data_IF_291152622245
#
_entry.id   IF_291152622245
#
_cell.length_a   1.000
_cell.length_b   1.000
_cell.length_c   1.000
_cell.angle_alpha   90.00
_cell.angle_beta   90.00
_cell.angle_gamma   90.00
#
_symmetry.space_group_name_H-M   'P 1'
#
loop_
_entity.id
_entity.type
_entity.pdbx_description
1 polymer ?
#
# COMPACT_ATOMS: atom_id res chain seq x y z
N UNK A 1 -11.01 0.99 -11.03
CA UNK A 1 -11.78 0.95 -9.97
C UNK A 1 -13.61 1.02 -10.65
N UNK A 2 -14.53 0.26 -10.09
CA UNK A 2 -15.76 0.88 -10.23
C UNK A 2 -16.66 2.11 -9.64
N UNK A 3 -17.33 2.14 -9.98
CA UNK A 3 -18.02 3.20 -9.32
C UNK A 3 -18.60 3.42 -7.96
N UNK A 4 -18.84 1.66 -7.37
CA UNK A 4 -18.99 1.56 -6.23
C UNK A 4 -17.82 1.67 -5.64
N UNK A 5 -16.44 0.77 -5.92
CA UNK A 5 -14.81 1.05 -5.45
C UNK A 5 -14.39 2.34 -5.12
N UNK A 6 -14.78 3.41 -6.06
CA UNK A 6 -14.64 5.12 -6.18
C UNK A 6 -15.55 5.50 -5.10
N UNK A 7 -16.59 5.10 -4.60
CA UNK A 7 -17.63 5.66 -3.29
C UNK A 7 -17.03 4.89 -2.09
N UNK A 8 -16.15 3.74 -1.79
CA UNK A 8 -16.27 3.33 -0.82
C UNK A 8 -14.73 3.35 -0.30
N UNK A 9 -13.76 3.78 -1.56
CA UNK A 9 -12.56 4.67 -1.15
C UNK A 9 -12.72 6.51 -0.37
N UNK A 10 -13.89 6.80 -1.19
CA UNK A 10 -14.01 8.34 -0.57
C UNK A 10 -14.64 7.99 0.73
N UNK A 11 -15.72 6.94 1.12
CA UNK A 11 -15.83 6.83 2.90
C UNK A 11 -14.57 6.14 3.56
N UNK A 12 -13.87 5.63 3.05
CA UNK A 12 -12.71 5.19 3.68
C UNK A 12 -11.75 6.26 4.45
N UNK A 13 -11.55 7.08 3.12
CA UNK A 13 -10.56 8.32 3.53
C UNK A 13 -11.22 9.62 4.41
N UNK A 14 -12.30 9.55 4.08
CA UNK A 14 -13.43 10.44 5.21
C UNK A 14 -13.57 10.01 6.60
N UNK A 15 -13.78 9.04 6.60
CA UNK A 15 -13.86 8.02 8.36
C UNK A 15 -12.66 7.79 8.43
N UNK A 16 -11.33 7.57 7.98
CA UNK A 16 -10.17 7.91 8.55
C UNK A 16 -9.78 8.98 8.55
N UNK A 17 -9.75 9.92 8.57
CA UNK A 17 -9.38 11.17 8.40
C UNK A 17 -10.22 12.06 9.77
N UNK A 18 -12.05 11.83 9.79
CA UNK A 18 -12.58 11.95 10.84
C UNK A 18 -11.65 11.62 12.16
N UNK A 19 -11.72 9.93 12.38
CA UNK A 19 -11.54 9.44 13.21
C UNK A 19 -10.07 9.38 13.90
N UNK A 20 -8.99 9.54 12.97
CA UNK A 20 -7.53 9.01 12.72
C UNK A 20 -7.40 7.58 13.00
N UNK A 21 -8.30 6.95 12.26
CA UNK A 21 -8.08 5.35 12.33
C UNK A 21 -8.15 4.58 11.04
N UNK A 22 -7.61 3.89 10.81
CA UNK A 22 -7.42 2.95 9.52
C UNK A 22 -9.13 2.03 9.66
N UNK A 23 -9.79 2.02 8.56
CA UNK A 23 -10.93 1.34 7.92
C UNK A 23 -10.41 0.68 7.06
N UNK A 24 -11.34 -0.87 7.22
CA UNK A 24 -11.32 -1.52 6.29
C UNK A 24 -12.38 -1.70 4.97
N UNK A 25 -12.48 -1.86 4.11
CA UNK A 25 -14.29 -2.58 3.55
C UNK A 25 -13.86 -3.77 2.39
N UNK A 26 -14.73 -4.73 2.73
CA UNK A 26 -14.57 -6.29 1.60
C UNK A 26 -16.02 -6.21 0.88
N UNK A 27 -15.55 -6.71 -0.22
CA UNK A 27 -16.58 -6.68 -1.31
C UNK A 27 -16.91 -8.33 -1.66
N UNK A 28 -17.48 -8.81 -2.42
CA UNK A 28 -17.28 -10.23 -2.79
C UNK A 28 -16.13 -10.22 -4.15
N UNK A 29 -16.55 -9.37 -5.01
CA UNK A 29 -15.63 -8.83 -5.84
C UNK A 29 -15.68 -6.97 -6.05
N UNK A 30 -14.87 -7.17 -7.26
CA UNK A 30 -15.22 -5.47 -7.90
C UNK A 30 -16.79 -4.80 -8.11
N UNK A 31 -17.43 -6.00 -8.61
CA UNK A 31 -19.05 -5.25 -9.04
C UNK A 31 -20.21 -6.02 -8.13
N UNK A 32 -19.25 -6.71 -6.64
CA UNK A 32 -20.22 -7.25 -5.74
C UNK A 32 -21.13 -6.46 -4.93
N UNK A 33 -21.75 -7.06 -3.48
CA UNK A 33 -22.17 -6.52 -2.91
C UNK A 33 -21.09 -6.04 -1.97
N UNK A 34 -20.96 -5.08 -0.69
CA UNK A 34 -20.08 -4.31 0.01
C UNK A 34 -20.42 -5.68 1.43
N UNK A 35 -19.47 -6.18 1.86
CA UNK A 35 -19.96 -7.40 3.16
C UNK A 35 -19.60 -7.38 4.07
N UNK A 36 -18.56 -5.78 4.51
CA UNK A 36 -18.04 -5.31 5.64
C UNK A 36 -16.99 -3.90 5.68
N UNK A 37 -17.56 -3.05 6.53
CA UNK A 37 -16.88 -1.97 6.55
C UNK A 37 -16.39 -2.03 7.96
N UNK A 38 -15.31 -1.92 8.53
CA UNK A 38 -15.04 -2.24 10.09
C UNK A 38 -13.89 -1.26 10.31
N UNK A 39 -13.34 -1.20 11.19
CA UNK A 39 -12.03 -0.69 12.18
C UNK A 39 -12.05 -1.40 13.20
N UNK A 40 -10.31 -1.40 13.82
CA UNK A 40 -10.16 -1.90 15.09
C UNK A 40 -9.78 -0.75 15.70
N UNK A 41 -10.14 0.65 15.43
CA UNK A 41 -9.82 1.97 15.99
C UNK A 41 -8.01 1.75 16.00
N UNK A 42 -7.14 1.73 15.33
CA UNK A 42 -5.98 1.82 15.19
C UNK A 42 -5.90 2.78 14.31
N UNK A 43 -4.46 3.55 13.87
CA UNK A 43 -4.31 4.36 13.18
C UNK A 43 -2.94 3.45 12.25
N UNK A 44 -2.86 2.38 12.68
CA UNK A 44 -1.92 1.84 11.50
C UNK A 44 -2.48 0.17 11.09
N UNK A 45 -3.84 -0.06 11.61
CA UNK A 45 -4.21 -1.33 10.83
C UNK A 45 -5.88 -1.39 10.75
N UNK A 46 -6.24 -2.04 10.10
CA UNK A 46 -7.91 -2.22 10.38
C UNK A 46 -7.99 -3.65 9.63
N UNK A 47 -7.82 -5.05 9.88
CA UNK A 47 -8.54 -6.48 9.39
C UNK A 47 -9.66 -6.17 9.18
N UNK A 48 -9.96 -7.37 8.55
CA UNK A 48 -11.52 -7.69 8.34
C UNK A 48 -11.89 -8.73 9.36
N UNK A 49 -13.28 -9.11 9.58
CA UNK A 49 -13.46 -10.28 10.48
C UNK A 49 -12.83 -11.14 10.08
N UNK A 50 -12.97 -12.33 11.25
CA UNK A 50 -12.58 -13.53 11.39
C UNK A 50 -13.22 -14.16 10.57
N UNK A 51 -14.57 -13.80 10.41
CA UNK A 51 -15.66 -14.89 9.37
C UNK A 51 -15.10 -14.50 8.17
N UNK A 52 -14.86 -13.50 7.79
CA UNK A 52 -14.79 -12.60 6.36
C UNK A 52 -13.71 -13.26 5.73
N UNK A 53 -12.46 -13.45 6.66
CA UNK A 53 -11.30 -13.98 6.62
C UNK A 53 -11.51 -15.91 5.89
N UNK A 54 -12.40 -16.53 6.62
CA UNK A 54 -12.38 -17.43 6.31
C UNK A 54 -13.40 -18.23 5.28
N UNK A 55 -14.23 -17.36 5.03
CA UNK A 55 -14.77 -17.43 3.98
C UNK A 55 -14.29 -17.07 2.45
N UNK A 56 -13.33 -15.76 2.96
CA UNK A 56 -12.57 -15.45 1.65
C UNK A 56 -11.57 -16.41 1.29
N UNK A 57 -10.46 -17.65 2.00
CA UNK A 57 -9.83 -18.42 1.64
C UNK A 57 -10.49 -19.21 1.37
N UNK A 58 -11.95 -19.58 0.95
CA UNK A 58 -12.50 -20.50 0.03
C UNK A 58 -13.24 -20.33 -1.13
N UNK A 59 -13.08 -18.88 -1.25
CA UNK A 59 -13.87 -18.36 -2.56
C UNK A 59 -12.60 -17.14 -3.01
N UNK A 60 -11.68 -17.30 -3.76
CA UNK A 60 -10.82 -16.04 -3.83
C UNK A 60 -11.03 -15.45 -4.91
N UNK A 61 -12.31 -14.58 -4.68
CA UNK A 61 -12.93 -13.39 -5.24
C UNK A 61 -12.80 -11.82 -4.63
N UNK A 62 -13.17 -12.26 -3.66
CA UNK A 62 -12.87 -10.92 -2.56
C UNK A 62 -11.91 -9.89 -3.07
N UNK A 63 -12.10 -8.47 -2.55
CA UNK A 63 -11.75 -7.12 -3.35
C UNK A 63 -11.73 -6.30 -1.72
N UNK A 64 -10.35 -6.21 -1.20
CA UNK A 64 -9.89 -5.15 0.16
C UNK A 64 -9.65 -3.95 -0.34
N UNK A 65 -10.49 -2.75 0.22
CA UNK A 65 -10.14 -1.75 0.14
C UNK A 65 -9.71 -1.49 1.69
N UNK A 66 -8.74 -0.38 2.03
CA UNK A 66 -8.49 0.41 2.90
C UNK A 66 -7.81 1.60 3.13
N UNK A 67 -7.77 2.32 4.00
CA UNK A 67 -7.16 3.94 4.09
C UNK A 67 -5.88 3.93 4.95
N UNK A 68 -5.00 4.28 4.25
CA UNK A 68 -3.32 4.46 5.13
C UNK A 68 -3.33 6.27 5.11
N UNK A 69 -3.15 6.06 7.02
CA UNK A 69 -3.00 7.58 7.01
C UNK A 69 -1.42 7.63 6.84
N UNK A 70 -0.82 6.89 7.10
CA UNK A 70 0.64 6.96 6.85
C UNK A 70 1.23 7.64 5.68
N UNK A 71 0.25 7.43 4.09
CA UNK A 71 0.55 7.59 3.48
C UNK A 71 1.08 7.00 2.28
N UNK A 72 2.11 5.68 2.64
CA UNK A 72 2.63 5.10 2.40
C UNK A 72 2.44 3.58 1.98
N UNK A 73 2.95 3.43 0.91
CA UNK A 73 2.51 1.91 -0.11
C UNK A 73 2.17 0.85 0.71
N UNK A 74 1.48 -0.24 -0.28
CA UNK A 74 1.08 -1.27 0.44
C UNK A 74 2.38 -2.08 1.24
N UNK A 75 2.16 -2.51 2.38
CA UNK A 75 2.99 -3.32 3.31
C UNK A 75 2.92 -5.16 3.35
N UNK A 76 3.71 -5.73 3.70
CA UNK A 76 3.80 -7.04 3.93
C UNK A 76 2.70 -7.56 4.76
N UNK A 77 2.25 -6.48 5.34
CA UNK A 77 0.92 -7.21 6.21
C UNK A 77 -0.32 -7.59 5.01
N UNK A 78 -0.30 -6.35 3.78
CA UNK A 78 -1.02 -6.13 3.09
C UNK A 78 -0.53 -7.39 1.79
N UNK A 79 -0.01 -7.50 1.30
CA UNK A 79 0.62 -8.88 0.56
C UNK A 79 0.38 -10.42 1.14
N UNK A 80 0.36 -10.20 2.54
CA UNK A 80 -0.16 -11.33 2.99
C UNK A 80 -1.50 -12.06 2.98
N UNK A 81 -2.28 -10.70 3.00
CA UNK A 81 -3.78 -10.66 3.19
C UNK A 81 -4.35 -11.06 1.58
N UNK A 82 -3.40 -10.28 0.62
CA UNK A 82 -3.81 -10.46 -1.23
C UNK A 82 -3.10 -12.42 -1.00
N UNK A 83 -2.35 -12.85 -0.47
CA UNK A 83 -2.05 -14.23 -1.01
C UNK A 83 -2.58 -14.77 0.00
N UNK A 84 -3.65 -14.80 0.78
CA UNK A 84 -4.21 -15.74 1.74
C UNK A 84 -5.92 -15.76 1.27
N UNK A 85 -6.30 -14.43 0.96
CA UNK A 85 -7.92 -14.31 1.41
C UNK A 85 -8.36 -13.56 0.30
N UNK A 86 -7.57 -12.79 -0.36
CA UNK A 86 -7.94 -11.35 -1.69
C UNK A 86 -7.62 -11.30 -2.77
N UNK A 87 -8.12 -11.58 -4.08
CA UNK A 87 -7.96 -11.28 -5.13
C UNK A 87 -7.24 -9.97 -5.50
N UNK A 88 -7.83 -9.24 -5.13
CA UNK A 88 -7.02 -7.36 -4.88
C UNK A 88 -7.00 -7.20 -3.92
N UNK A 89 -6.34 -5.80 -3.19
CA UNK A 89 -6.16 -5.09 -2.65
C UNK A 89 -6.03 -3.46 -3.06
N UNK A 90 -6.71 -2.61 -2.50
CA UNK A 90 -6.59 -1.36 -2.52
C UNK A 90 -6.18 -0.74 -1.08
N UNK A 91 -4.65 0.29 -1.43
CA UNK A 91 -4.73 0.80 -0.27
C UNK A 91 -5.22 2.62 -0.68
N UNK A 92 -6.47 3.57 0.28
CA UNK A 92 -6.26 4.70 0.09
C UNK A 92 -5.72 5.90 0.61
N UNK A 93 -5.34 6.77 0.47
CA UNK A 93 -4.45 7.89 1.10
C UNK A 93 -5.14 9.20 1.20
N UNK A 94 -5.05 9.84 2.23
CA UNK A 94 -5.68 11.13 2.73
C UNK A 94 -5.65 12.37 1.49
N UNK A 95 -4.32 12.12 0.61
CA UNK A 95 -4.10 13.26 -0.32
C UNK A 95 -4.78 12.65 -1.57
N UNK A 96 -5.29 11.79 -1.76
CA UNK A 96 -5.73 10.95 -2.92
C UNK A 96 -4.86 10.21 -3.45
N UNK A 97 -4.04 9.82 -2.95
CA UNK A 97 -2.89 8.62 -3.49
C UNK A 97 -3.20 7.22 -3.50
N UNK A 98 -3.66 6.98 -3.86
CA UNK A 98 -3.55 5.10 -4.05
C UNK A 98 -3.29 4.15 -4.67
N UNK A 99 -3.62 2.54 -4.31
CA UNK A 99 -2.01 1.71 -4.61
C UNK A 99 -3.04 0.81 -4.55
N UNK A 100 -2.44 -0.27 -5.59
CA UNK A 100 -3.09 -1.40 -6.10
C UNK A 100 -2.45 -2.97 -6.25
N UNK A 101 -2.75 -3.65 -5.63
CA UNK A 101 -2.05 -4.78 -5.73
C UNK A 101 -2.90 -5.97 -5.73
N UNK A 102 -1.73 -7.33 -6.55
CA UNK A 102 -2.59 -8.23 -7.03
C UNK A 102 -1.87 -9.26 -6.81
N UNK A 103 -2.21 -10.68 -6.44
CA UNK A 103 -0.66 -11.62 -6.19
C UNK A 103 -0.98 -12.81 -7.82
N UNK A 104 0.00 -12.77 -8.67
CA UNK A 104 0.41 -13.75 -9.27
C UNK A 104 0.87 -15.11 -8.75
N UNK A 105 2.25 -14.72 -8.00
CA UNK A 105 2.77 -16.08 -7.55
C UNK A 105 2.88 -16.16 -6.44
N UNK A 106 1.99 -16.88 -5.62
CA UNK A 106 1.58 -16.43 -3.81
C UNK A 106 2.99 -17.60 -3.04
N UNK A 107 3.65 -18.20 -3.69
CA UNK A 107 4.94 -18.79 -3.15
C UNK A 107 5.52 -18.16 -3.08
N UNK A 108 6.10 -17.67 -4.34
CA UNK A 108 7.35 -16.69 -3.88
C UNK A 108 6.85 -15.22 -3.16
N UNK A 109 5.73 -14.42 -3.31
CA UNK A 109 4.97 -13.13 -2.06
C UNK A 109 5.16 -13.93 -0.61
N UNK A 110 4.92 -15.01 -0.77
CA UNK A 110 5.07 -15.40 0.82
C UNK A 110 6.61 -15.95 1.32
N UNK A 111 7.53 -16.54 0.06
CA UNK A 111 8.71 -16.57 0.27
C UNK A 111 9.64 -14.84 0.63
N UNK A 112 9.34 -13.74 -0.18
CA UNK A 112 9.42 -12.46 0.39
C UNK A 112 9.30 -12.35 1.57
N UNK A 113 7.86 -12.40 1.85
CA UNK A 113 7.13 -12.20 3.39
C UNK A 113 7.86 -12.41 4.64
N UNK A 114 8.49 -13.64 4.55
CA UNK A 114 9.68 -14.52 4.95
C UNK A 114 11.04 -13.71 5.16
N UNK A 115 11.49 -13.24 4.19
CA UNK A 115 13.01 -13.09 3.96
C UNK A 115 12.44 -11.22 4.26
N UNK A 116 11.56 -10.40 4.73
CA UNK A 116 10.96 -9.41 4.91
C UNK A 116 12.25 -8.23 5.65
N UNK A 117 12.81 -8.12 6.91
CA UNK A 117 14.00 -7.77 7.16
C UNK A 117 14.54 -7.42 6.26
N UNK A 118 15.16 -8.49 5.54
CA UNK A 118 16.57 -8.43 4.61
C UNK A 118 16.35 -7.44 3.31
N UNK A 119 14.66 -8.08 3.07
CA UNK A 119 14.08 -6.84 1.60
C UNK A 119 14.00 -5.88 1.93
N UNK A 120 13.74 -5.17 3.48
CA UNK A 120 13.34 -3.49 4.21
C UNK A 120 14.32 -2.65 4.56
N UNK A 121 15.24 -3.36 4.45
CA UNK A 121 16.80 -2.96 4.69
C UNK A 121 17.56 -2.51 3.59
N UNK A 122 17.43 -3.74 2.58
CA UNK A 122 18.04 -3.36 1.12
C UNK A 122 17.08 -2.55 0.26
N UNK A 123 16.10 -2.10 0.70
CA UNK A 123 15.25 -1.23 -0.04
C UNK A 123 15.27 0.19 0.47
N UNK A 124 15.50 0.37 1.58
CA UNK A 124 16.33 1.78 2.06
C UNK A 124 17.92 2.11 1.76
N UNK A 125 18.45 1.21 1.81
CA UNK A 125 19.91 1.28 1.40
C UNK A 125 19.91 1.67 -0.22
N UNK A 126 18.88 0.76 -1.00
CA UNK A 126 18.92 0.81 -2.73
C UNK A 126 18.35 2.83 -2.73
N UNK A 127 17.43 3.23 -2.02
CA UNK A 127 17.25 4.21 -2.26
C UNK A 127 17.97 5.68 -1.69
N UNK A 128 18.66 4.73 -0.58
CA UNK A 128 19.71 5.71 -0.09
C UNK A 128 20.54 5.91 -0.92
N UNK A 129 21.35 4.88 -1.79
CA UNK A 129 22.42 5.16 -2.62
C UNK A 129 22.26 5.83 -4.13
N UNK A 130 20.55 6.61 -4.38
CA UNK A 130 20.75 7.36 -5.06
C UNK A 130 20.24 8.77 -4.55
N UNK A 131 19.25 8.80 -3.42
CA UNK A 131 19.40 9.78 -2.64
C UNK A 131 19.59 10.59 -1.51
N UNK A 132 20.83 9.83 -1.19
CA UNK A 132 21.63 10.61 -0.23
C UNK A 132 21.10 10.85 1.31
N UNK A 133 19.13 10.60 1.62
CA UNK A 133 18.23 10.90 2.24
C UNK A 133 17.85 9.79 2.80
N UNK A 134 18.14 9.46 4.01
CA UNK A 134 17.32 8.40 5.04
C UNK A 134 15.97 8.38 5.13
N UNK A 135 15.18 9.64 5.14
CA UNK A 135 14.03 9.78 5.19
C UNK A 135 13.45 9.36 4.35
N UNK A 136 13.92 9.81 2.72
CA UNK A 136 12.90 9.53 2.33
C UNK A 136 12.86 7.96 1.94
N UNK A 137 14.06 6.97 2.17
CA UNK A 137 14.49 5.72 1.95
C UNK A 137 13.41 4.98 3.11
N UNK A 138 13.36 5.46 4.34
CA UNK A 138 12.58 5.03 5.22
C UNK A 138 10.55 5.08 4.43
N UNK A 139 10.53 6.44 4.06
CA UNK A 139 9.05 6.66 3.68
C UNK A 139 8.80 6.13 2.48
N UNK A 140 9.63 5.52 1.36
CA UNK A 140 9.37 5.29 -0.18
C UNK A 140 10.08 3.69 0.19
N UNK A 141 10.08 3.18 0.83
CA UNK A 141 10.43 1.52 1.16
C UNK A 141 9.40 0.41 1.18
N UNK A 142 8.24 0.88 1.01
CA UNK A 142 6.98 -0.20 0.85
C UNK A 142 6.76 -0.04 -0.55
N UNK A 143 7.26 1.41 -0.88
CA UNK A 143 6.81 1.54 -2.71
C UNK A 143 7.99 0.87 -3.56
N UNK A 144 9.39 0.79 -3.05
CA UNK A 144 10.42 0.29 -3.83
C UNK A 144 10.56 -1.33 -3.76
N UNK A 145 9.86 -1.89 -2.77
CA UNK A 145 9.65 -2.98 -2.57
C UNK A 145 8.63 -3.96 -3.06
N UNK A 146 7.07 -2.86 -3.29
CA UNK A 146 5.92 -3.06 -4.10
C UNK A 146 6.59 -3.38 -6.18
N UNK A 147 7.32 -2.00 -6.25
CA UNK A 147 7.69 -2.49 -7.54
C UNK A 147 8.72 -3.60 -7.99
N UNK A 148 9.83 -3.48 -7.03
CA UNK A 148 10.62 -5.00 -7.18
C UNK A 148 9.55 -6.16 -7.37
N UNK A 149 8.87 -6.10 -6.31
CA UNK A 149 7.81 -7.48 -6.44
C UNK A 149 7.29 -7.64 -7.80
N UNK A 150 6.40 -6.17 -8.30
CA UNK A 150 6.31 -6.50 -9.76
C UNK A 150 7.16 -6.21 -10.72
N UNK A 151 8.36 -6.12 -10.69
CA UNK A 151 9.64 -6.06 -11.70
C UNK A 151 9.97 -7.89 -11.87
N UNK A 152 9.75 -8.47 -10.62
CA UNK A 152 10.14 -9.97 -10.69
C UNK A 152 8.79 -10.88 -11.33
N UNK A 153 7.16 -10.10 -11.83
CA UNK A 153 6.08 -10.53 -12.19
C UNK A 153 5.85 -11.67 -10.83
N UNK A 154 6.09 -10.94 -9.40
CA UNK A 154 5.39 -11.92 -8.94
C UNK A 154 4.06 -11.28 -8.28
N UNK A 155 3.92 -10.28 -8.57
CA UNK A 155 2.31 -9.22 -8.09
C UNK A 155 2.36 -8.15 -9.41
N UNK A 156 0.98 -8.28 -9.60
CA UNK A 156 0.40 -6.87 -10.44
C UNK A 156 0.57 -5.68 -9.26
N UNK A 157 1.11 -4.58 -9.37
CA UNK A 157 1.11 -3.26 -8.64
C UNK A 157 0.95 -1.96 -9.87
N UNK A 158 0.31 -1.44 -9.09
CA UNK A 158 -0.30 -0.12 -9.51
C UNK A 158 -0.04 1.34 -8.58
N UNK A 159 0.34 2.37 -8.50
CA UNK A 159 -0.02 3.65 -7.95
C UNK A 159 0.17 4.68 -8.18
N UNK A 160 -0.87 5.62 -8.02
CA UNK A 160 -1.39 6.84 -8.28
C UNK A 160 -1.14 8.02 -7.41
N UNK A 161 -0.63 8.86 -7.55
CA UNK A 161 -0.01 9.96 -6.82
C UNK A 161 -1.17 10.75 -6.40
N UNK A 162 -1.64 11.20 -5.20
CA UNK A 162 -2.42 12.12 -4.84
C UNK A 162 -2.12 13.55 -4.90
N UNK A 163 -3.69 14.66 -4.90
CA UNK A 163 -2.50 15.66 -5.43
C UNK A 163 -3.06 17.01 -4.55
N UNK A 164 -4.24 16.17 -3.08
CA UNK A 164 -4.93 17.04 -2.28
C UNK A 164 -3.73 17.42 -1.39
N UNK A 165 -3.32 18.26 -0.43
CA UNK A 165 -2.64 19.05 0.53
C UNK A 165 -3.10 17.82 1.44
N UNK A 166 -1.56 17.70 2.42
CA UNK A 166 -1.47 16.83 3.68
C UNK A 166 -1.70 18.02 4.94
N UNK A 167 -2.23 17.01 5.79
CA UNK A 167 -2.52 17.74 7.03
C UNK A 167 -1.26 18.47 7.49
N UNK A 168 -0.87 19.14 7.61
CA UNK A 168 0.44 19.79 8.62
C UNK A 168 1.81 18.38 9.24
N UNK A 169 0.79 17.81 9.92
CA UNK A 169 1.90 16.75 10.44
C UNK A 169 2.19 15.70 9.52
N UNK A 170 1.55 15.26 8.80
CA UNK A 170 2.42 14.53 7.46
C UNK A 170 3.32 15.08 6.94
N UNK A 171 3.30 16.51 6.23
CA UNK A 171 4.24 17.26 5.86
C UNK A 171 5.74 17.27 6.75
N UNK A 172 5.70 17.56 7.91
CA UNK A 172 6.31 17.71 9.56
C UNK A 172 7.64 16.24 9.13
N UNK A 173 6.91 14.92 8.88
CA UNK A 173 7.32 13.87 8.90
C UNK A 173 8.42 14.02 7.80
N UNK A 174 8.21 14.67 7.04
CA UNK A 174 9.05 14.25 5.04
C UNK A 174 10.09 15.21 5.43
N UNK A 175 9.31 16.86 6.43
CA UNK A 175 10.53 17.72 6.36
C UNK A 175 11.36 18.02 4.97
N UNK A 176 10.63 18.10 3.87
CA UNK A 176 11.32 18.71 2.38
C UNK A 176 10.38 19.99 1.80
N UNK A 177 11.36 21.61 2.00
CA UNK A 177 11.16 22.64 1.34
C UNK A 177 10.57 22.46 0.40
N UNK A 178 9.20 23.34 0.00
CA UNK A 178 8.32 23.00 -1.04
C UNK A 178 7.54 22.08 -1.82
N UNK A 179 7.44 20.82 -0.58
CA UNK A 179 6.65 19.77 -0.90
C UNK A 179 5.41 20.04 0.02
N UNK A 180 4.20 20.08 -0.86
CA UNK A 180 3.02 20.02 0.16
C UNK A 180 1.87 18.98 0.19
N UNK A 181 2.54 17.81 -0.58
CA UNK A 181 1.47 16.88 -0.66
C UNK A 181 2.70 15.09 -1.00
N UNK A 182 2.34 14.17 -0.88
CA UNK A 182 2.90 12.86 -0.85
C UNK A 182 2.93 13.07 -2.70
N UNK A 183 1.99 13.50 -3.17
CA UNK A 183 2.03 13.22 -4.90
C UNK A 183 3.15 13.63 -5.34
N UNK A 184 3.40 15.39 -4.71
CA UNK A 184 4.82 16.33 -5.20
C UNK A 184 5.43 15.26 -4.96
N UNK A 185 5.94 14.56 -3.68
CA UNK A 185 7.41 13.90 -4.00
C UNK A 185 7.31 13.01 -4.26
N UNK A 186 6.06 11.94 -4.67
CA UNK A 186 5.81 11.06 -5.54
C UNK A 186 7.07 11.18 -6.51
N UNK A 187 5.81 12.26 -7.47
CA UNK A 187 6.78 12.65 -9.04
C UNK A 187 8.04 12.80 -8.90
N UNK A 188 8.30 13.78 -7.89
CA UNK A 188 9.59 14.43 -7.72
C UNK A 188 11.03 13.01 -7.52
N UNK A 189 10.41 12.11 -6.77
CA UNK A 189 11.46 10.84 -6.43
C UNK A 189 10.83 9.85 -7.62
N UNK A 190 9.97 9.80 -8.97
CA UNK A 190 9.65 8.86 -9.52
C UNK A 190 10.77 7.91 -9.93
N UNK A 191 12.00 8.48 -11.07
CA UNK A 191 12.75 7.91 -11.64
C UNK A 191 13.65 7.07 -10.26
N UNK A 192 13.78 7.97 -8.85
CA UNK A 192 14.56 7.51 -7.80
C UNK A 192 13.96 6.47 -7.44
N UNK A 193 12.62 6.31 -7.32
CA UNK A 193 12.00 4.68 -6.90
C UNK A 193 12.11 3.92 -7.99
N UNK A 194 11.85 4.28 -9.07
CA UNK A 194 12.24 2.89 -9.84
C UNK A 194 13.32 2.63 -9.88
N UNK A 195 14.45 3.51 -10.08
CA UNK A 195 15.64 3.04 -9.93
C UNK A 195 16.26 2.50 -9.01
N UNK A 196 15.64 2.56 -7.85
CA UNK A 196 15.76 1.56 -6.63
C UNK A 196 14.91 0.20 -6.45
N UNK A 197 14.26 0.36 -7.08
CA UNK A 197 12.94 -1.01 -7.45
C UNK A 197 14.08 -1.97 -8.14
N UNK A 198 14.60 -1.42 -9.46
CA UNK A 198 15.50 -2.47 -10.40
C UNK A 198 16.68 -2.55 -9.71
N UNK A 199 17.22 -1.47 -8.66
CA UNK A 199 18.42 -2.21 -8.19
C UNK A 199 17.65 -3.61 -7.25
N UNK A 200 16.91 -3.54 -6.49
CA UNK A 200 16.69 -4.34 -5.25
C UNK A 200 15.65 -5.59 -6.02
N UNK A 201 15.31 -5.58 -6.88
CA UNK A 201 14.70 -6.72 -8.10
C UNK A 201 15.80 -7.12 -8.42
N UNK A 202 17.24 -7.22 -8.54
CA UNK A 202 18.30 -7.73 -8.89
C UNK A 202 19.12 -8.62 -7.38
N UNK A 203 18.55 -8.36 -6.45
CA UNK A 203 18.99 -8.49 -5.30
C UNK A 203 18.80 -10.10 -4.97
N UNK A 204 19.02 -11.59 -4.47
CA UNK A 204 18.99 -12.64 -3.96
C UNK A 204 18.33 -12.03 -2.70
N UNK A 205 16.40 -12.77 -2.98
CA UNK A 205 16.27 -12.67 -1.54
C UNK A 205 14.98 -13.84 -1.97
#
# INVERSE_FOLDING_TARGET
>A
MTELEQKIAILLVEAGESARWEYSASLECSTGPLLEFITERLDYKANPSLSLLEDAKKLPNYVLHHNHLSGESLSFGDWRGASCCFNEIYAHCNDGTSYYGKVLDKEKVLSAIENREFIESNAEDCLFYFTCNTLLGSFFRKEVICRALKIRTYVEYGSSWGKKHLSHQAILNINMAGVETIGQLGDICEQLIQSAALKLSNIEW
#
